data_IF_045414480369
#
_entry.id   IF_045414480369
#
_cell.length_a   1.000
_cell.length_b   1.000
_cell.length_c   1.000
_cell.angle_alpha   90.00
_cell.angle_beta   90.00
_cell.angle_gamma   90.00
#
_symmetry.space_group_name_H-M   'P 1'
#
loop_
_entity.id
_entity.type
_entity.pdbx_description
1 polymer ?
#
# COMPACT_ATOMS: atom_id res chain seq x y z
N UNK A 1 -27.02 6.60 30.70
CA UNK A 1 -25.86 7.00 30.59
C UNK A 1 -25.34 7.08 29.08
N UNK A 2 -25.19 8.27 28.47
CA UNK A 2 -24.90 8.56 27.00
C UNK A 2 -23.14 8.88 27.08
N UNK A 3 -22.61 7.97 26.18
CA UNK A 3 -21.58 9.04 25.17
C UNK A 3 -20.00 9.66 25.72
N UNK A 4 -19.58 8.59 26.09
CA UNK A 4 -17.80 9.08 25.81
C UNK A 4 -17.53 8.99 24.58
N UNK A 5 -17.63 10.26 23.80
CA UNK A 5 -17.17 10.08 22.56
C UNK A 5 -15.04 10.21 22.84
N UNK A 6 -14.35 9.58 22.05
CA UNK A 6 -12.90 9.26 21.74
C UNK A 6 -12.65 10.29 21.02
N UNK A 7 -12.25 11.51 21.85
CA UNK A 7 -11.68 12.69 21.14
C UNK A 7 -10.30 12.46 20.64
N UNK A 8 -9.92 12.28 19.03
CA UNK A 8 -8.67 11.85 18.87
C UNK A 8 -7.74 13.34 18.49
N UNK A 9 -7.89 14.69 18.65
CA UNK A 9 -7.34 15.91 18.87
C UNK A 9 -6.57 16.06 19.51
N UNK A 10 -6.93 14.83 20.97
CA UNK A 10 -5.03 15.24 22.08
C UNK A 10 -3.80 14.21 21.87
N UNK A 11 -4.19 13.30 20.62
CA UNK A 11 -3.23 12.63 20.45
C UNK A 11 -2.03 13.03 19.28
N UNK A 12 -2.23 14.66 18.95
CA UNK A 12 -1.08 14.91 17.98
C UNK A 12 -0.37 16.18 18.38
N UNK A 13 -0.59 16.02 19.78
CA UNK A 13 0.10 17.31 20.40
C UNK A 13 0.69 16.76 21.57
N UNK A 14 2.32 16.95 20.85
CA UNK A 14 3.44 17.33 22.19
C UNK A 14 4.78 16.65 21.35
N UNK A 15 5.83 17.69 21.89
CA UNK A 15 5.95 18.95 22.43
C UNK A 15 7.03 19.20 21.36
N UNK A 16 6.90 20.46 21.67
CA UNK A 16 7.94 21.55 20.99
C UNK A 16 9.30 21.23 21.67
N UNK A 17 10.47 20.77 21.07
CA UNK A 17 11.83 21.27 21.09
C UNK A 17 12.85 21.21 20.36
N UNK A 18 13.58 22.71 20.08
CA UNK A 18 14.46 23.21 19.52
C UNK A 18 16.06 22.41 19.59
N UNK A 19 16.26 22.34 18.90
CA UNK A 19 18.30 22.26 18.71
C UNK A 19 18.77 21.33 17.23
N UNK A 20 19.27 21.76 16.57
CA UNK A 20 20.68 22.08 16.13
C UNK A 20 21.42 20.43 15.45
N UNK A 21 21.29 20.86 14.07
CA UNK A 21 22.64 20.53 13.44
C UNK A 21 23.38 18.90 12.72
N UNK A 22 23.39 18.98 11.78
CA UNK A 22 24.09 18.04 10.76
C UNK A 22 24.14 16.35 10.73
N UNK A 23 24.28 15.70 9.66
CA UNK A 23 24.75 15.30 8.98
C UNK A 23 25.11 15.92 7.22
N UNK A 24 26.31 16.13 7.38
CA UNK A 24 26.57 16.52 5.05
C UNK A 24 26.74 15.14 5.02
N UNK A 25 25.95 14.80 3.80
CA UNK A 25 25.99 13.43 2.91
C UNK A 25 25.22 13.76 1.51
N UNK A 26 26.70 14.30 0.65
CA UNK A 26 26.04 14.24 -0.68
C UNK A 26 25.62 13.37 -1.72
N UNK A 27 24.89 13.35 -1.50
CA UNK A 27 24.09 12.17 -2.82
C UNK A 27 23.05 13.16 -3.72
N UNK A 28 23.80 13.31 -4.63
CA UNK A 28 23.07 14.15 -6.01
C UNK A 28 22.39 13.79 -6.26
N UNK A 29 21.09 15.24 -6.58
CA UNK A 29 19.94 15.31 -7.70
C UNK A 29 20.16 14.85 -8.64
N UNK A 30 19.35 13.68 -8.95
CA UNK A 30 18.56 13.37 -10.16
C UNK A 30 17.04 14.01 -10.04
N UNK A 31 17.09 15.18 -10.35
CA UNK A 31 15.39 15.51 -10.71
C UNK A 31 15.12 15.37 -11.96
N UNK A 32 13.88 15.31 -12.64
CA UNK A 32 13.41 15.18 -13.58
C UNK A 32 12.55 13.73 -13.94
N UNK A 33 11.23 14.08 -14.20
CA UNK A 33 10.39 14.23 -15.15
C UNK A 33 9.01 14.33 -14.57
N UNK A 34 8.02 15.26 -14.38
CA UNK A 34 6.70 15.34 -14.72
C UNK A 34 6.04 14.43 -15.11
N UNK A 35 5.23 13.48 -15.02
CA UNK A 35 3.98 12.80 -16.29
C UNK A 35 3.34 11.72 -15.16
N UNK A 36 2.67 12.26 -14.27
CA UNK A 36 1.65 10.99 -14.33
C UNK A 36 0.25 12.01 -13.80
N UNK A 37 -0.68 11.73 -15.12
CA UNK A 37 -2.24 12.21 -14.71
C UNK A 37 -3.04 12.27 -13.40
N UNK A 38 -3.37 13.05 -12.44
CA UNK A 38 -4.16 12.59 -11.36
C UNK A 38 -5.58 11.32 -11.90
N UNK A 39 -5.50 10.55 -11.98
CA UNK A 39 -6.27 9.49 -11.58
C UNK A 39 -6.79 10.00 -10.28
N UNK A 40 -7.88 10.18 -9.63
CA UNK A 40 -8.53 10.23 -8.37
C UNK A 40 -8.19 8.88 -7.86
N UNK A 41 -6.99 8.85 -7.10
CA UNK A 41 -7.23 7.55 -6.48
C UNK A 41 -7.46 8.12 -5.11
N UNK A 42 -8.53 7.19 -4.61
CA UNK A 42 -8.45 6.75 -2.74
C UNK A 42 -7.35 6.61 -1.80
N UNK A 43 -7.75 7.62 -1.13
CA UNK A 43 -6.84 8.02 -0.68
C UNK A 43 -6.10 6.74 0.61
N UNK A 44 -6.43 5.65 0.31
CA UNK A 44 -6.56 4.71 1.53
C UNK A 44 -4.72 4.52 1.78
N UNK A 45 -4.35 4.93 3.17
CA UNK A 45 -2.95 4.59 3.48
C UNK A 45 -2.65 3.16 3.00
N UNK A 46 -1.85 2.97 2.45
CA UNK A 46 -0.10 1.74 1.69
C UNK A 46 0.01 1.22 2.79
N UNK A 47 -0.41 -0.49 2.70
CA UNK A 47 0.19 -0.85 3.99
C UNK A 47 1.61 -1.96 3.10
N UNK A 48 2.33 -1.91 3.44
CA UNK A 48 3.46 -2.78 2.97
C UNK A 48 3.00 -4.15 3.31
N UNK A 49 3.99 -5.24 2.75
CA UNK A 49 3.82 -6.12 2.90
C UNK A 49 4.87 -7.40 2.07
N UNK A 50 4.73 -8.38 2.53
CA UNK A 50 5.88 -8.82 1.71
C UNK A 50 5.74 -10.89 1.83
N UNK A 51 5.34 -11.47 0.83
CA UNK A 51 5.43 -12.23 0.03
C UNK A 51 6.76 -13.56 0.01
N UNK A 52 6.79 -14.55 0.20
CA UNK A 52 7.87 -15.76 -0.86
C UNK A 52 7.30 -16.29 -1.85
N UNK A 53 7.96 -15.95 -2.94
CA UNK A 53 7.16 -16.57 -4.24
C UNK A 53 8.26 -17.70 -5.03
N UNK A 54 7.94 -18.83 -5.83
CA UNK A 54 8.77 -19.81 -6.46
C UNK A 54 9.49 -18.66 -7.21
N UNK A 55 10.75 -18.87 -8.11
CA UNK A 55 11.51 -17.85 -8.84
C UNK A 55 10.67 -18.09 -10.11
N UNK A 56 10.19 -18.92 -10.65
CA UNK A 56 9.32 -19.05 -12.07
C UNK A 56 8.12 -17.76 -11.76
N UNK A 57 7.41 -17.70 -11.07
CA UNK A 57 6.47 -16.75 -10.17
C UNK A 57 6.62 -15.75 -10.53
N UNK A 58 8.31 -15.31 -9.82
CA UNK A 58 8.64 -13.83 -9.99
C UNK A 58 9.02 -13.72 -11.41
N UNK A 59 10.18 -14.59 -12.19
CA UNK A 59 9.93 -14.78 -13.51
C UNK A 59 8.92 -13.64 -14.77
N UNK A 60 7.56 -14.90 -13.97
CA UNK A 60 6.31 -14.09 -14.60
C UNK A 60 5.87 -13.02 -14.51
N UNK A 61 5.56 -12.77 -13.63
CA UNK A 61 4.96 -11.49 -13.16
C UNK A 61 6.13 -10.67 -13.49
N UNK A 62 7.49 -10.54 -13.35
CA UNK A 62 8.40 -9.70 -14.16
C UNK A 62 8.02 -9.32 -15.90
N UNK A 63 8.04 -10.53 -16.20
CA UNK A 63 7.89 -10.25 -17.78
C UNK A 63 6.41 -9.63 -17.81
N UNK A 64 5.28 -10.29 -17.60
CA UNK A 64 4.00 -9.63 -17.15
C UNK A 64 3.94 -8.37 -17.60
N UNK A 65 4.85 -7.72 -16.06
CA UNK A 65 4.59 -6.15 -15.72
C UNK A 65 5.14 -5.40 -16.93
N UNK A 66 6.56 -5.98 -17.56
CA UNK A 66 7.30 -5.54 -18.30
C UNK A 66 6.46 -5.22 -19.76
N UNK A 67 5.96 -6.31 -20.50
CA UNK A 67 5.02 -6.40 -21.49
C UNK A 67 3.94 -5.46 -21.42
N UNK A 68 2.98 -5.01 -19.76
CA UNK A 68 2.19 -4.75 -19.83
C UNK A 68 2.48 -2.41 -19.37
N UNK A 69 3.12 -2.44 -19.26
CA UNK A 69 4.07 -1.38 -19.02
C UNK A 69 3.77 -0.68 -17.80
N UNK A 70 3.69 -1.57 -16.71
CA UNK A 70 3.16 -0.71 -15.77
C UNK A 70 4.18 -1.74 -14.18
N UNK A 71 3.88 -1.31 -13.17
CA UNK A 71 4.36 -1.89 -12.03
C UNK A 71 4.86 -3.53 -11.56
N UNK A 72 5.89 -3.84 -11.16
CA UNK A 72 4.94 -5.18 -10.53
C UNK A 72 3.74 -5.09 -9.36
N UNK A 73 3.82 -4.10 -8.58
CA UNK A 73 2.83 -3.57 -7.74
C UNK A 73 1.78 -3.72 -8.45
N UNK A 74 1.78 -3.06 -9.70
CA UNK A 74 0.22 -2.44 -9.81
C UNK A 74 -0.47 -4.14 -10.71
N UNK A 75 0.49 -4.69 -11.38
CA UNK A 75 0.41 -5.87 -11.74
C UNK A 75 -0.04 -6.99 -10.92
N UNK A 76 0.01 -6.90 -9.73
CA UNK A 76 -0.35 -7.77 -8.81
C UNK A 76 -1.46 -7.22 -7.97
N UNK A 77 -1.79 -5.94 -7.77
CA UNK A 77 -3.29 -5.27 -7.37
C UNK A 77 -4.20 -5.72 -8.57
N UNK A 78 -4.13 -5.15 -9.77
CA UNK A 78 -4.75 -5.47 -10.89
C UNK A 78 -5.01 -7.08 -11.13
N UNK A 79 -4.31 -8.23 -10.45
CA UNK A 79 -4.56 -9.44 -10.72
C UNK A 79 -5.54 -10.16 -9.77
N UNK A 80 -5.47 -9.38 -8.25
CA UNK A 80 -6.11 -9.04 -7.42
C UNK A 80 -7.81 -9.15 -7.34
N UNK A 81 -7.71 -7.91 -7.91
CA UNK A 81 -8.75 -6.91 -8.26
C UNK A 81 -10.26 -7.85 -9.24
N UNK A 82 -9.23 -8.40 -10.07
CA UNK A 82 -9.65 -9.19 -11.09
C UNK A 82 -10.19 -10.42 -10.71
N UNK A 83 -9.37 -11.48 -9.82
CA UNK A 83 -9.56 -13.02 -8.78
C UNK A 83 -10.66 -12.04 -7.94
N UNK A 84 -10.90 -10.78 -7.07
CA UNK A 84 -12.35 -10.20 -7.03
C UNK A 84 -13.60 -10.07 -7.53
N UNK A 85 -13.05 -10.05 -8.54
CA UNK A 85 -14.45 -9.75 -9.20
C UNK A 85 -15.01 -11.26 -9.89
N UNK A 86 -14.52 -11.78 -9.90
CA UNK A 86 -14.53 -13.30 -10.37
C UNK A 86 -15.44 -14.19 -8.94
N UNK A 87 -15.06 -13.76 -7.78
CA UNK A 87 -15.64 -14.35 -7.01
C UNK A 87 -17.14 -13.86 -5.87
N UNK A 88 -17.72 -14.88 -5.44
CA UNK A 88 -19.32 -14.45 -5.02
C UNK A 88 -18.70 -13.42 -3.41
N UNK A 89 -19.49 -12.43 -3.47
CA UNK A 89 -19.32 -11.73 -2.24
C UNK A 89 -19.39 -12.24 -0.76
N UNK A 90 -20.53 -13.46 -1.03
CA UNK A 90 -20.61 -14.20 0.33
C UNK A 90 -19.15 -15.06 0.59
N UNK A 91 -18.40 -15.66 -0.36
CA UNK A 91 -17.13 -16.47 -0.48
C UNK A 91 -16.12 -15.70 0.30
N UNK A 92 -16.37 -14.24 -0.38
CA UNK A 92 -15.19 -13.39 0.47
C UNK A 92 -14.96 -12.82 1.57
N UNK A 93 -16.40 -12.96 2.07
CA UNK A 93 -16.66 -12.70 3.47
C UNK A 93 -16.67 -13.77 4.38
N UNK A 94 -16.91 -15.07 3.99
CA UNK A 94 -16.27 -16.39 4.83
C UNK A 94 -14.94 -16.45 4.52
N UNK A 95 -14.00 -16.27 3.59
CA UNK A 95 -12.49 -16.29 3.43
C UNK A 95 -12.14 -15.21 4.56
N UNK A 96 -12.40 -13.82 4.69
CA UNK A 96 -11.73 -13.13 5.43
C UNK A 96 -12.15 -13.31 6.92
N UNK A 97 -13.43 -13.96 6.85
CA UNK A 97 -13.82 -14.00 8.70
C UNK A 97 -13.06 -15.19 9.31
N UNK A 98 -12.69 -16.41 8.21
CA UNK A 98 -11.80 -17.49 9.03
C UNK A 98 -10.64 -16.99 8.76
N UNK A 99 -9.59 -15.93 8.11
CA UNK A 99 -8.50 -15.41 8.31
C UNK A 99 -8.17 -14.80 9.41
N UNK A 100 -9.36 -13.70 9.84
CA UNK A 100 -9.22 -13.30 11.24
C UNK A 100 -9.63 -13.89 12.78
N UNK A 101 -10.21 -15.39 12.36
CA UNK A 101 -10.40 -16.15 13.45
C UNK A 101 -9.24 -17.31 13.72
N UNK A 102 -8.33 -17.04 12.54
CA UNK A 102 -7.35 -18.03 13.09
C UNK A 102 -5.38 -17.07 13.21
N UNK A 103 -5.63 -15.85 13.31
CA UNK A 103 -4.39 -14.61 13.39
C UNK A 103 -4.69 -14.08 14.60
#
# INVERSE_FOLDING_TARGET
MADDEFNIDELISGPEESGRDVPQSNTRNTSNTDHTSTTETTDSPLHPFSVRLGQQHVDVIKALAWWKRISQREFIEQAVDQYLDDINSEELKDIITQYHENN
#
